data_IF_256764254811
#
_entry.id   IF_256764254811
#
_cell.length_a   1.000
_cell.length_b   1.000
_cell.length_c   1.000
_cell.angle_alpha   90.00
_cell.angle_beta   90.00
_cell.angle_gamma   90.00
#
_symmetry.space_group_name_H-M   'P 1'
#
loop_
_entity.id
_entity.type
_entity.pdbx_description
1 polymer ?
#
# COMPACT_ATOMS: atom_id res chain seq x y z
N UNK A 1 0.16 16.95 -24.49
CA UNK A 1 0.31 15.60 -24.59
C UNK A 1 -0.31 15.13 -23.64
N UNK A 2 -1.22 14.22 -23.49
CA UNK A 2 -1.89 14.04 -21.94
C UNK A 2 -1.25 12.50 -21.68
N UNK A 3 -0.49 13.05 -20.10
CA UNK A 3 0.36 11.52 -19.54
C UNK A 3 -1.16 10.78 -19.07
N UNK A 4 -1.11 9.40 -19.25
CA UNK A 4 -2.28 8.53 -18.79
C UNK A 4 -1.51 8.60 -17.62
N UNK A 5 -2.70 8.00 -16.56
CA UNK A 5 -3.39 7.99 -14.78
C UNK A 5 -2.10 7.18 -14.87
N UNK A 6 -2.15 6.00 -15.13
CA UNK A 6 -0.83 4.69 -14.88
C UNK A 6 0.49 5.60 -15.31
N UNK A 7 0.96 6.40 -16.17
CA UNK A 7 2.24 6.37 -16.09
C UNK A 7 2.37 7.93 -14.76
N UNK A 8 1.65 8.27 -14.42
CA UNK A 8 1.79 8.98 -13.06
C UNK A 8 2.02 8.28 -12.18
N UNK A 9 1.31 7.54 -12.00
CA UNK A 9 1.29 6.56 -10.81
C UNK A 9 2.51 5.73 -10.53
N UNK A 10 3.41 5.37 -12.02
CA UNK A 10 4.38 4.57 -11.75
C UNK A 10 5.28 5.51 -11.84
N UNK A 11 5.05 7.15 -12.12
CA UNK A 11 6.19 8.57 -11.96
C UNK A 11 6.28 8.88 -10.32
N UNK A 12 5.18 8.87 -9.89
CA UNK A 12 4.76 9.19 -8.71
C UNK A 12 5.27 7.90 -7.71
N UNK A 13 5.27 6.58 -7.99
CA UNK A 13 5.72 5.93 -6.99
C UNK A 13 7.27 5.64 -7.29
N UNK A 14 7.96 5.29 -8.31
CA UNK A 14 9.40 5.05 -8.98
C UNK A 14 9.83 6.22 -7.96
N UNK A 15 9.83 7.51 -7.88
CA UNK A 15 9.82 8.83 -7.23
C UNK A 15 10.00 8.81 -6.07
N UNK A 16 8.87 8.06 -4.82
CA UNK A 16 8.57 7.63 -3.23
C UNK A 16 9.68 6.54 -3.33
N UNK A 17 9.78 5.87 -3.96
CA UNK A 17 10.67 4.59 -3.48
C UNK A 17 12.32 4.89 -3.87
N UNK A 18 12.17 6.03 -4.82
CA UNK A 18 14.09 6.02 -4.94
C UNK A 18 14.53 7.27 -3.48
N UNK A 19 14.29 7.78 -2.83
CA UNK A 19 14.01 8.16 -1.63
C UNK A 19 14.59 7.95 -0.32
N UNK A 20 15.72 7.85 0.01
CA UNK A 20 16.80 6.97 0.97
C UNK A 20 15.68 7.26 1.97
N UNK A 21 15.08 8.23 2.97
CA UNK A 21 14.00 7.86 3.77
C UNK A 21 12.98 7.34 3.57
N UNK A 22 12.59 6.48 2.14
CA UNK A 22 11.80 5.77 1.88
C UNK A 22 12.62 4.29 2.24
N UNK A 23 13.56 3.92 2.10
CA UNK A 23 14.03 2.41 2.39
C UNK A 23 14.11 1.98 3.38
N UNK A 24 14.00 2.61 4.69
CA UNK A 24 13.68 1.49 6.23
C UNK A 24 12.11 0.75 6.01
N UNK A 25 11.49 1.69 5.08
CA UNK A 25 10.21 1.48 5.08
C UNK A 25 9.46 0.18 3.97
N UNK A 26 10.68 -0.20 2.99
CA UNK A 26 10.18 -1.43 2.12
C UNK A 26 9.15 -2.52 2.36
N UNK A 27 10.06 -2.90 3.79
CA UNK A 27 9.91 -4.66 4.35
C UNK A 27 7.91 -4.41 4.91
N UNK A 28 7.63 -3.39 5.24
CA UNK A 28 6.39 -2.72 6.07
C UNK A 28 6.10 -2.47 4.68
N UNK A 29 5.79 -2.15 3.55
CA UNK A 29 5.07 -2.11 2.48
C UNK A 29 5.23 -3.05 1.76
N UNK A 30 5.85 -4.28 1.57
CA UNK A 30 6.15 -5.57 1.64
C UNK A 30 6.41 -5.49 0.12
N UNK A 31 7.82 -4.89 0.09
CA UNK A 31 8.74 -4.84 -1.15
C UNK A 31 9.94 -5.86 -0.71
N UNK A 32 10.08 -6.93 -1.15
CA UNK A 32 11.09 -7.75 -0.29
C UNK A 32 12.23 -8.28 -1.38
N UNK A 33 13.08 -7.19 -0.97
CA UNK A 33 14.17 -6.23 -1.81
C UNK A 33 15.61 -6.70 -1.00
N UNK A 34 16.55 -7.87 -1.44
CA UNK A 34 17.66 -8.09 -0.77
C UNK A 34 18.63 -7.19 -0.71
N UNK A 35 18.45 -5.45 -1.23
CA UNK A 35 19.70 -5.16 -1.64
C UNK A 35 19.02 -3.48 -1.57
N UNK A 36 18.28 -2.75 -1.15
CA UNK A 36 17.54 -1.48 -0.50
C UNK A 36 18.20 -0.35 -1.33
N UNK A 37 19.95 0.11 -1.56
CA UNK A 37 20.46 0.74 -1.68
C UNK A 37 20.89 0.59 -3.73
N UNK A 38 21.46 -0.67 -3.99
CA UNK A 38 21.31 -0.54 -5.48
C UNK A 38 19.77 -1.01 -5.95
N UNK A 39 18.79 -0.99 -5.33
CA UNK A 39 17.46 -0.65 -5.70
C UNK A 39 17.08 0.87 -6.22
N UNK A 40 17.35 1.47 -5.13
CA UNK A 40 17.08 2.89 -5.03
C UNK A 40 18.00 3.49 -6.19
N UNK A 41 18.95 3.27 -5.99
CA UNK A 41 19.85 3.66 -7.71
C UNK A 41 19.60 3.21 -9.05
N UNK A 42 18.79 1.94 -9.33
CA UNK A 42 18.24 1.59 -10.08
C UNK A 42 17.00 2.34 -10.55
N UNK A 43 16.17 2.82 -9.77
CA UNK A 43 15.19 3.36 -9.68
C UNK A 43 15.57 5.08 -10.04
N UNK A 44 16.72 5.72 -9.27
CA UNK A 44 17.20 7.01 -9.73
C UNK A 44 17.55 6.72 -10.99
N UNK A 45 18.55 5.96 -11.48
CA UNK A 45 19.25 6.02 -13.07
C UNK A 45 17.82 5.68 -14.02
N UNK A 46 17.03 5.50 -13.84
CA UNK A 46 15.72 4.66 -14.40
C UNK A 46 14.57 6.57 -14.51
N UNK A 47 14.43 7.26 -13.92
CA UNK A 47 14.21 8.50 -13.63
C UNK A 47 15.40 9.58 -14.16
N UNK A 48 16.39 9.24 -14.37
CA UNK A 48 17.23 9.98 -14.80
C UNK A 48 17.12 9.90 -16.25
N UNK A 49 17.57 8.74 -17.08
CA UNK A 49 17.29 8.70 -18.27
C UNK A 49 15.93 8.93 -18.96
N UNK A 50 14.94 7.97 -18.36
CA UNK A 50 13.51 8.55 -18.71
C UNK A 50 13.93 9.99 -18.63
N UNK A 51 13.80 11.34 -17.84
CA UNK A 51 13.94 12.47 -17.94
C UNK A 51 14.70 13.02 -19.43
N UNK A 52 15.84 12.45 -19.42
CA UNK A 52 16.99 12.91 -20.68
C UNK A 52 16.39 12.62 -21.76
N UNK A 53 15.67 11.39 -22.23
CA UNK A 53 14.53 10.86 -23.37
C UNK A 53 13.63 11.96 -23.49
N UNK A 54 13.00 12.24 -22.79
CA UNK A 54 12.12 13.44 -23.08
C UNK A 54 12.52 14.60 -23.29
N UNK A 55 13.71 15.21 -22.90
CA UNK A 55 14.37 16.42 -23.38
C UNK A 55 14.50 16.14 -24.97
N UNK A 56 15.45 14.91 -24.63
CA UNK A 56 16.08 14.79 -26.47
C UNK A 56 14.70 14.43 -27.32
N UNK A 57 13.52 13.95 -27.01
CA UNK A 57 12.35 14.54 -27.91
C UNK A 57 11.00 14.52 -27.01
N UNK A 58 10.70 16.19 -26.90
CA UNK A 58 9.56 15.99 -26.35
C UNK A 58 8.47 16.23 -26.59
N UNK A 59 8.29 15.64 -27.64
CA UNK A 59 6.92 14.99 -28.49
C UNK A 59 6.73 13.69 -28.07
N UNK A 60 7.43 12.97 -27.96
CA UNK A 60 7.58 11.44 -27.15
C UNK A 60 7.72 11.75 -25.49
N UNK A 61 6.66 11.08 -24.83
CA UNK A 61 6.68 10.47 -23.62
C UNK A 61 6.83 9.32 -23.36
N UNK A 62 8.11 8.97 -22.79
CA UNK A 62 8.88 8.17 -22.36
C UNK A 62 8.12 6.92 -21.72
N UNK A 63 8.69 5.61 -21.75
CA UNK A 63 7.80 4.46 -20.91
C UNK A 63 8.57 4.08 -19.84
N UNK A 64 8.36 4.99 -18.61
CA UNK A 64 9.06 4.70 -17.65
C UNK A 64 8.60 3.12 -16.72
N UNK A 65 7.61 2.75 -16.68
CA UNK A 65 7.46 1.30 -16.44
C UNK A 65 8.52 0.33 -17.24
N UNK A 66 8.49 0.16 -18.10
CA UNK A 66 9.06 -0.49 -18.96
C UNK A 66 10.74 -0.17 -18.84
N UNK A 67 10.92 0.79 -18.43
CA UNK A 67 12.35 0.92 -18.20
C UNK A 67 12.71 0.56 -16.66
N UNK A 68 12.13 1.00 -15.59
CA UNK A 68 12.13 0.68 -14.55
C UNK A 68 11.96 -1.31 -14.34
N UNK A 69 11.21 -1.57 -14.92
CA UNK A 69 11.29 -3.03 -14.94
C UNK A 69 12.26 -3.65 -15.28
N UNK A 70 12.46 -3.60 -16.73
CA UNK A 70 14.26 -3.59 -17.17
C UNK A 70 15.18 -3.53 -16.67
N UNK A 71 15.21 -2.22 -16.25
CA UNK A 71 16.80 -2.27 -15.16
C UNK A 71 16.70 -2.79 -13.91
N UNK A 72 15.16 -3.15 -13.08
CA UNK A 72 15.23 -4.46 -11.81
C UNK A 72 15.86 -5.59 -12.68
N UNK A 73 15.34 -5.93 -13.75
CA UNK A 73 15.50 -7.25 -14.51
C UNK A 73 17.10 -7.44 -14.83
N UNK A 74 17.95 -6.65 -14.83
CA UNK A 74 19.30 -6.23 -15.63
C UNK A 74 20.03 -6.72 -14.16
N UNK A 75 19.81 -5.94 -13.18
CA UNK A 75 20.00 -5.67 -11.67
C UNK A 75 20.33 -6.69 -10.79
N UNK A 76 19.02 -7.46 -10.62
CA UNK A 76 18.34 -8.66 -10.04
C UNK A 76 18.14 -9.74 -10.39
N UNK A 77 16.96 -9.72 -10.79
CA UNK A 77 16.33 -10.68 -11.64
C UNK A 77 15.41 -10.80 -12.58
N UNK A 78 14.78 -11.42 -13.26
CA UNK A 78 13.53 -11.47 -14.10
C UNK A 78 12.02 -11.41 -12.89
N UNK A 79 12.43 -12.39 -12.41
CA UNK A 79 11.65 -12.90 -11.27
C UNK A 79 11.56 -11.62 -10.11
N UNK A 80 12.79 -10.67 -9.78
CA UNK A 80 12.36 -10.04 -8.82
C UNK A 80 11.54 -8.65 -9.70
N UNK A 81 11.74 -7.90 -10.99
CA UNK A 81 11.24 -7.35 -11.76
C UNK A 81 9.43 -7.74 -11.56
N UNK A 82 8.97 -8.60 -12.12
CA UNK A 82 7.55 -9.67 -11.73
C UNK A 82 7.07 -9.55 -10.86
N UNK A 83 7.61 -9.64 -9.35
CA UNK A 83 7.32 -9.41 -8.15
C UNK A 83 7.27 -8.29 -7.93
N UNK A 84 8.41 -7.05 -8.73
CA UNK A 84 7.99 -5.76 -7.83
C UNK A 84 6.67 -5.30 -8.76
N UNK A 85 6.53 -5.47 -10.19
CA UNK A 85 5.36 -5.11 -11.05
C UNK A 85 4.01 -5.82 -10.20
N UNK A 86 4.17 -6.83 -10.12
CA UNK A 86 2.75 -7.72 -9.08
C UNK A 86 2.54 -6.82 -7.77
N UNK A 87 3.76 -6.23 -6.64
CA UNK A 87 3.64 -6.00 -6.14
C UNK A 87 2.84 -4.49 -6.26
N UNK A 88 3.33 -3.97 -7.35
CA UNK A 88 2.73 -2.36 -7.44
C UNK A 88 1.32 -2.30 -8.07
N UNK A 89 1.27 -3.31 -8.81
CA UNK A 89 -0.51 -3.28 -9.18
C UNK A 89 -1.72 -3.69 -7.99
N UNK A 90 -0.61 -4.34 -7.35
CA UNK A 90 -1.48 -4.94 -6.38
C UNK A 90 -1.81 -4.31 -5.04
N UNK A 91 -0.45 -4.07 -4.50
CA UNK A 91 -0.53 -3.71 -2.98
C UNK A 91 0.13 -1.86 -2.76
N UNK A 92 0.55 -1.30 -3.82
CA UNK A 92 0.99 0.10 -4.09
C UNK A 92 -0.13 1.06 -4.57
N UNK A 93 -0.73 2.18 -3.38
CA UNK A 93 -1.88 3.22 -3.37
C UNK A 93 -1.29 4.28 -3.64
N UNK A 94 -1.52 5.42 -5.02
CA UNK A 94 -0.62 6.17 -4.95
C UNK A 94 -2.35 7.75 -4.54
N UNK A 95 -3.29 7.38 -4.82
CA UNK A 95 -3.95 8.51 -4.46
C UNK A 95 -5.18 7.58 -3.32
N UNK A 96 -5.25 8.11 -2.27
CA UNK A 96 -6.23 7.85 -0.91
C UNK A 96 -7.93 7.16 -2.11
N UNK A 97 -8.22 8.05 -3.09
CA UNK A 97 -9.31 7.73 -3.59
C UNK A 97 -9.88 6.87 -4.58
N UNK A 98 -8.88 6.10 -5.15
CA UNK A 98 -8.27 4.69 -6.19
C UNK A 98 -8.58 3.75 -5.19
N UNK A 99 -8.56 3.56 -4.06
CA UNK A 99 -8.64 2.17 -2.84
C UNK A 99 -8.90 2.00 -1.88
N UNK A 100 -9.08 3.41 -1.48
CA UNK A 100 -9.89 3.75 -0.37
C UNK A 100 -11.58 2.87 -0.27
N UNK A 101 -11.99 2.50 -0.72
CA UNK A 101 -13.23 2.20 -0.99
C UNK A 101 -13.34 0.01 0.26
N UNK A 102 -12.92 -0.40 -0.89
CA UNK A 102 -12.95 -1.90 -0.20
C UNK A 102 -12.13 -2.17 1.22
N UNK A 103 -11.06 -1.62 1.40
CA UNK A 103 -9.88 -2.42 2.40
C UNK A 103 -10.58 -1.01 3.36
N UNK A 104 -10.68 0.12 3.46
CA UNK A 104 -11.02 0.93 4.35
C UNK A 104 -12.42 0.63 5.09
N UNK A 105 -12.99 0.44 3.69
CA UNK A 105 -14.29 -0.70 4.42
C UNK A 105 -14.57 -1.58 5.72
N UNK A 106 -13.20 -2.60 5.01
CA UNK A 106 -13.13 -3.60 5.73
C UNK A 106 -12.08 -3.12 6.80
N UNK A 107 -11.75 -2.17 6.99
CA UNK A 107 -10.80 -1.84 8.40
C UNK A 107 -11.50 -0.78 8.90
N UNK A 108 -12.82 -0.22 8.84
CA UNK A 108 -13.46 0.58 9.47
C UNK A 108 -14.68 -0.69 10.31
N UNK A 109 -15.17 -1.39 9.39
CA UNK A 109 -15.89 -2.70 9.84
C UNK A 109 -15.73 -3.53 10.93
N UNK A 110 -14.38 -3.46 10.90
CA UNK A 110 -13.47 -4.70 11.49
C UNK A 110 -13.72 -4.07 12.81
N UNK A 111 -12.78 -2.32 12.85
CA UNK A 111 -12.87 -1.91 14.04
C UNK A 111 -14.38 -1.25 14.54
N UNK A 112 -15.24 -1.21 13.85
CA UNK A 112 -16.58 -1.25 14.53
C UNK A 112 -16.88 -2.30 15.12
N UNK A 113 -16.85 -3.57 14.80
CA UNK A 113 -17.17 -4.95 15.31
C UNK A 113 -16.20 -5.07 16.39
N UNK A 114 -14.74 -5.06 16.74
CA UNK A 114 -14.50 -5.17 18.32
C UNK A 114 -14.70 -3.95 19.00
N UNK A 115 -15.13 -2.47 18.93
CA UNK A 115 -15.86 -1.56 20.00
C UNK A 115 -17.26 -1.93 20.30
N UNK A 116 -17.75 -2.75 19.57
CA UNK A 116 -19.36 -3.19 20.00
C UNK A 116 -19.45 -4.69 20.79
N UNK A 117 -20.27 -4.34 21.91
CA UNK A 117 -20.09 -5.70 22.52
C UNK A 117 -20.56 -7.10 22.02
N UNK A 118 -21.47 -6.96 21.24
CA UNK A 118 -21.95 -8.08 20.35
C UNK A 118 -21.63 -8.21 18.79
N UNK A 119 -20.55 -7.32 18.51
CA UNK A 119 -20.07 -6.85 17.12
C UNK A 119 -19.31 -8.04 16.46
N UNK A 120 -18.68 -8.59 17.06
CA UNK A 120 -17.70 -9.71 16.56
C UNK A 120 -18.79 -11.16 16.31
N UNK A 121 -19.55 -11.28 17.38
CA UNK A 121 -20.60 -12.41 17.37
C UNK A 121 -21.64 -12.28 15.99
N UNK A 122 -22.01 -10.71 15.86
CA UNK A 122 -22.73 -10.06 14.82
C UNK A 122 -21.83 -10.43 13.66
N UNK A 123 -20.74 -10.64 13.26
CA UNK A 123 -20.20 -11.07 11.95
C UNK A 123 -19.81 -12.53 11.72
N UNK A 124 -20.80 -13.09 12.96
CA UNK A 124 -20.62 -14.50 12.60
C UNK A 124 -19.30 -15.17 13.02
N UNK A 125 -18.34 -14.72 13.24
CA UNK A 125 -16.90 -15.03 13.95
C UNK A 125 -17.05 -16.03 14.97
N UNK A 126 -17.29 -17.46 14.72
CA UNK A 126 -17.18 -18.44 15.91
C UNK A 126 -16.54 -18.35 16.99
N UNK A 127 -16.62 -18.20 18.31
CA UNK A 127 -16.34 -18.09 19.51
C UNK A 127 -14.54 -18.53 19.74
N UNK A 128 -14.35 -19.85 19.57
CA UNK A 128 -13.09 -20.51 19.36
C UNK A 128 -12.17 -19.54 18.16
N UNK A 129 -12.31 -18.65 17.68
CA UNK A 129 -11.52 -17.75 16.69
C UNK A 129 -11.93 -16.03 17.45
N UNK A 130 -12.38 -16.01 17.80
CA UNK A 130 -13.28 -14.43 18.41
C UNK A 130 -12.10 -13.71 18.83
N UNK A 131 -11.14 -14.33 19.98
CA UNK A 131 -10.04 -13.67 20.49
C UNK A 131 -9.15 -13.66 19.74
N UNK A 132 -8.76 -14.59 19.32
CA UNK A 132 -7.71 -14.63 18.29
C UNK A 132 -7.20 -13.85 17.30
N UNK A 133 -8.79 -13.43 16.78
CA UNK A 133 -8.85 -12.58 15.47
C UNK A 133 -9.00 -11.17 16.09
N UNK A 134 -9.84 -10.58 17.36
CA UNK A 134 -9.24 -9.38 17.69
C UNK A 134 -8.12 -9.54 18.20
N UNK A 135 -7.16 -10.03 18.88
CA UNK A 135 -6.22 -9.82 19.43
C UNK A 135 -5.18 -9.51 17.62
N UNK A 136 -5.32 -10.12 17.11
CA UNK A 136 -4.54 -10.07 16.05
C UNK A 136 -4.53 -8.61 15.25
N UNK A 137 -6.07 -8.02 15.10
CA UNK A 137 -6.61 -6.84 14.62
C UNK A 137 -5.99 -5.95 15.39
N UNK A 138 -6.18 -5.60 16.82
CA UNK A 138 -5.51 -5.15 17.78
C UNK A 138 -4.08 -4.59 17.35
N UNK A 139 -3.40 -5.67 17.67
CA UNK A 139 -2.19 -6.31 17.64
C UNK A 139 -1.23 -5.94 16.57
N UNK A 140 -1.98 -5.97 15.16
CA UNK A 140 -0.66 -6.19 13.64
C UNK A 140 -1.40 -5.33 12.53
N UNK A 141 -2.60 -4.60 13.11
CA UNK A 141 -3.40 -3.65 11.89
C UNK A 141 -3.70 -2.89 12.77
N UNK A 142 -3.85 -2.37 14.10
CA UNK A 142 -4.51 -0.83 14.64
C UNK A 142 -3.33 0.13 14.97
N UNK A 143 -3.90 0.75 15.63
CA UNK A 143 -2.96 1.59 16.74
C UNK A 143 -1.68 1.53 17.01
N UNK A 144 -1.81 0.06 17.79
CA UNK A 144 -0.26 -0.31 18.80
C UNK A 144 0.58 -1.35 17.77
N UNK A 145 -0.09 -1.57 15.95
CA UNK A 145 0.91 -1.81 15.02
C UNK A 145 1.50 -0.53 14.76
N UNK A 146 1.19 0.12 14.84
CA UNK A 146 1.66 1.67 14.39
C UNK A 146 3.09 2.24 15.42
N UNK A 147 3.29 1.53 16.68
CA UNK A 147 4.05 2.08 17.47
C UNK A 147 5.62 1.83 16.76
N UNK A 148 6.01 0.38 16.14
CA UNK A 148 7.20 0.01 15.43
C UNK A 148 7.39 1.35 14.32
N UNK A 149 6.30 1.48 13.49
CA UNK A 149 6.41 1.81 12.01
C UNK A 149 6.62 4.29 12.43
N UNK A 150 6.53 4.76 13.71
CA UNK A 150 6.01 5.78 13.56
C UNK A 150 7.40 5.84 15.22
N UNK A 151 7.98 5.10 15.49
CA UNK A 151 9.59 4.74 16.14
C UNK A 151 10.20 4.75 14.78
N UNK A 152 10.06 4.04 13.68
CA UNK A 152 10.85 3.84 12.74
C UNK A 152 10.93 5.98 12.12
N UNK A 153 9.61 6.12 11.83
CA UNK A 153 9.50 7.53 11.52
C UNK A 153 10.81 8.60 12.00
N UNK A 154 10.03 8.55 13.27
CA UNK A 154 10.88 9.23 13.80
C UNK A 154 12.73 9.15 13.65
N UNK A 155 12.98 8.27 13.16
CA UNK A 155 14.14 7.78 13.31
C UNK A 155 14.59 8.31 12.36
N UNK A 156 13.69 8.11 10.95
CA UNK A 156 14.83 8.38 9.51
C UNK A 156 14.24 10.23 9.67
N UNK A 157 13.51 10.84 10.57
CA UNK A 157 13.36 12.73 10.48
C UNK A 157 14.82 12.65 11.18
N UNK A 158 15.45 12.03 11.65
CA UNK A 158 16.53 12.67 12.52
C UNK A 158 17.78 12.33 11.41
N UNK A 159 17.37 12.00 9.99
CA UNK A 159 18.47 11.69 9.46
C UNK A 159 18.69 12.36 7.83
N UNK A 160 19.55 13.39 8.22
CA UNK A 160 20.11 14.60 7.32
C UNK A 160 19.45 13.67 5.21
N UNK A 161 18.48 14.92 4.96
CA UNK A 161 18.01 14.54 3.78
C UNK A 161 19.29 14.48 2.89
N UNK A 162 19.00 12.90 1.51
CA UNK A 162 20.17 13.77 0.47
C UNK A 162 20.51 14.61 -0.42
N UNK A 163 21.35 14.86 -0.81
CA UNK A 163 21.37 15.83 -2.32
C UNK A 163 19.91 15.18 -3.48
N UNK A 164 19.72 14.28 -3.64
CA UNK A 164 18.98 13.51 -4.38
C UNK A 164 17.33 13.68 -3.45
N UNK A 165 17.07 13.13 -2.48
CA UNK A 165 15.94 13.46 -1.17
C UNK A 165 15.10 15.09 -1.56
N UNK A 166 16.70 16.14 -1.38
CA UNK A 166 16.01 17.44 -1.57
C UNK A 166 16.01 17.92 -2.92
N UNK A 167 16.37 16.79 -4.22
CA UNK A 167 15.59 17.26 -5.60
C UNK A 167 14.11 16.54 -5.84
N UNK A 168 13.93 15.63 -5.47
CA UNK A 168 12.60 14.99 -5.56
C UNK A 168 12.25 15.88 -4.87
N UNK A 169 11.77 16.30 -3.20
CA UNK A 169 11.02 16.97 -2.95
C UNK A 169 11.16 17.97 -3.00
N UNK A 170 11.81 18.70 -4.34
CA UNK A 170 11.48 19.95 -4.34
C UNK A 170 10.27 19.55 -6.04
N UNK A 171 10.88 18.67 -7.15
CA UNK A 171 10.21 18.41 -8.04
C UNK A 171 8.97 18.22 -7.58
N UNK A 172 8.85 16.96 -6.98
CA UNK A 172 7.20 16.52 -6.85
C UNK A 172 6.31 17.19 -5.48
N UNK A 173 6.97 18.31 -4.84
CA UNK A 173 6.28 19.42 -4.23
C UNK A 173 6.21 18.30 -2.29
N UNK A 174 7.10 17.74 -2.00
CA UNK A 174 7.18 16.37 -0.99
C UNK A 174 7.47 17.00 0.59
N UNK A 175 7.32 18.89 0.24
CA UNK A 175 7.83 19.44 1.52
C UNK A 175 6.10 20.09 1.62
N UNK A 176 5.28 20.10 0.43
CA UNK A 176 3.70 20.56 1.28
C UNK A 176 3.35 18.86 2.25
N UNK A 177 2.74 19.49 3.25
CA UNK A 177 2.41 18.33 4.14
C UNK A 177 1.43 17.38 3.10
N UNK A 178 0.49 18.01 2.74
CA UNK A 178 -0.43 17.20 1.85
C UNK A 178 0.23 16.45 0.78
N UNK A 179 1.13 16.19 0.39
CA UNK A 179 2.73 15.59 -0.26
C UNK A 179 3.92 14.67 0.49
N UNK A 180 3.43 14.71 1.59
CA UNK A 180 3.94 14.48 2.22
C UNK A 180 4.56 12.90 2.24
N UNK A 181 5.59 12.21 1.61
CA UNK A 181 6.01 10.79 0.91
C UNK A 181 5.89 9.86 2.29
N UNK A 182 5.94 10.06 3.90
CA UNK A 182 5.40 9.10 4.99
C UNK A 182 3.78 9.18 4.83
N UNK A 183 3.16 9.99 4.94
CA UNK A 183 1.77 10.25 5.03
C UNK A 183 0.82 9.79 3.77
N UNK A 184 1.42 9.97 2.58
CA UNK A 184 0.32 9.64 1.20
C UNK A 184 0.83 8.23 0.90
N UNK A 185 2.53 8.20 0.83
CA UNK A 185 3.05 7.00 0.47
C UNK A 185 2.76 5.60 1.00
N UNK A 186 3.82 6.29 2.32
CA UNK A 186 4.35 4.56 3.00
C UNK A 186 3.00 4.62 3.61
N UNK A 187 2.41 5.18 4.34
CA UNK A 187 2.38 4.66 5.46
C UNK A 187 0.24 3.88 5.21
N UNK A 188 -0.03 4.59 3.89
CA UNK A 188 -1.43 4.14 3.49
C UNK A 188 -0.85 2.81 2.56
N UNK A 189 0.07 2.48 1.87
CA UNK A 189 1.04 0.84 1.33
C UNK A 189 0.81 -0.39 2.80
N UNK A 190 1.69 0.79 3.72
CA UNK A 190 1.68 -0.30 5.00
C UNK A 190 0.53 -0.44 5.80
N UNK A 191 -0.63 0.06 6.28
CA UNK A 191 -1.83 -0.34 6.06
C UNK A 191 -2.70 -0.92 5.63
N UNK A 192 -2.86 -0.55 4.32
CA UNK A 192 -3.36 -1.53 3.20
C UNK A 192 -2.49 -3.01 3.47
N UNK A 193 -1.55 -3.65 3.39
CA UNK A 193 -0.96 -4.38 3.10
C UNK A 193 -1.25 -5.08 4.55
N UNK A 194 -1.23 -4.81 5.78
CA UNK A 194 -1.77 -5.21 7.18
C UNK A 194 -2.91 -5.77 7.21
N UNK A 195 -4.01 -4.46 6.22
CA UNK A 195 -5.26 -5.31 6.65
C UNK A 195 -5.70 -6.20 5.64
N UNK A 196 -4.85 -6.27 4.54
CA UNK A 196 -4.74 -7.25 3.37
C UNK A 196 -4.72 -8.81 3.91
N UNK A 197 -3.53 -8.93 4.57
CA UNK A 197 -3.23 -9.63 5.39
C UNK A 197 -3.69 -10.11 6.19
N UNK A 198 -4.45 -9.50 7.28
CA UNK A 198 -4.91 -9.91 8.50
C UNK A 198 -6.81 -10.43 7.67
N UNK A 199 -7.22 -10.15 6.75
CA UNK A 199 -8.71 -10.48 6.49
C UNK A 199 -8.74 -11.39 5.66
N UNK A 200 -7.30 -11.80 4.45
CA UNK A 200 -7.02 -13.13 4.44
C UNK A 200 -6.85 -14.19 5.20
N UNK A 201 -5.98 -13.82 6.01
CA UNK A 201 -5.74 -14.71 7.13
C UNK A 201 -7.38 -15.68 7.80
N UNK A 202 -8.45 -14.07 8.40
CA UNK A 202 -9.41 -14.35 8.75
C UNK A 202 -10.50 -15.52 7.81
N UNK A 203 -9.95 -14.80 6.53
CA UNK A 203 -11.20 -15.84 5.85
C UNK A 203 -11.09 -17.38 5.81
N UNK A 204 -9.13 -17.49 5.64
CA UNK A 204 -8.54 -18.72 5.35
C UNK A 204 -9.04 -19.84 6.56
N UNK A 205 -9.36 -18.91 7.76
CA UNK A 205 -9.33 -19.78 9.42
C UNK A 205 -10.98 -19.69 9.45
N UNK A 206 -11.63 -19.34 8.63
CA UNK A 206 -13.46 -19.83 8.40
C UNK A 206 -13.56 -20.93 7.85
N UNK A 207 -14.50 -21.86 8.16
CA UNK A 207 -15.26 -22.89 7.44
C UNK A 207 -16.27 -22.13 6.23
N UNK A 208 -16.58 -23.07 5.76
CA UNK A 208 -17.56 -22.62 4.23
C UNK A 208 -18.36 -22.09 4.79
N UNK A 209 -19.34 -22.89 5.42
CA UNK A 209 -20.69 -22.39 6.55
C UNK A 209 -20.74 -20.78 7.33
N UNK A 210 -19.50 -20.57 7.93
CA UNK A 210 -19.07 -19.63 8.77
C UNK A 210 -18.42 -18.18 7.99
N UNK A 211 -18.31 -18.75 6.88
CA UNK A 211 -17.73 -17.64 5.83
C UNK A 211 -18.71 -16.69 5.38
N UNK A 212 -19.74 -17.92 4.49
CA UNK A 212 -20.82 -17.21 3.98
C UNK A 212 -21.70 -16.12 5.20
N UNK A 213 -21.73 -16.81 6.61
CA UNK A 213 -22.41 -16.07 7.56
C UNK A 213 -21.28 -14.85 7.54
N UNK A 214 -20.47 -14.56 8.24
CA UNK A 214 -19.71 -13.37 7.90
C UNK A 214 -19.59 -12.41 6.94
N UNK A 215 -19.62 -13.36 5.15
CA UNK A 215 -19.73 -11.98 4.51
C UNK A 215 -20.95 -11.42 4.14
N UNK A 216 -22.17 -12.24 4.89
CA UNK A 216 -23.87 -12.06 4.52
C UNK A 216 -23.87 -10.78 5.49
N UNK A 217 -23.35 -11.39 7.18
CA UNK A 217 -23.55 -10.00 8.09
C UNK A 217 -22.65 -8.80 7.98
N UNK A 218 -21.36 -8.88 6.86
CA UNK A 218 -20.78 -7.77 6.87
C UNK A 218 -21.10 -7.25 5.48
N UNK A 219 -21.95 -7.39 5.05
CA UNK A 219 -22.42 -7.17 4.00
C UNK A 219 -23.75 -5.89 4.33
N UNK A 220 -24.47 -7.42 5.47
CA UNK A 220 -25.72 -6.07 6.05
C UNK A 220 -25.11 -4.96 6.53
N UNK A 221 -24.00 -4.81 7.36
CA UNK A 221 -23.61 -3.92 8.46
C UNK A 221 -23.34 -2.79 7.51
N UNK A 222 -22.89 -3.04 6.41
CA UNK A 222 -22.44 -1.99 5.26
C UNK A 222 -23.85 -1.23 4.78
N UNK A 223 -24.85 -1.77 4.35
CA UNK A 223 -26.12 -1.35 3.82
C UNK A 223 -26.94 -0.47 5.15
N UNK A 224 -26.56 -0.87 6.05
CA UNK A 224 -27.57 -0.11 7.14
C UNK A 224 -26.44 1.41 7.47
N UNK A 225 -25.73 1.34 6.82
CA UNK A 225 -24.48 3.06 6.75
C UNK A 225 -24.34 3.93 5.25
N UNK A 226 -25.03 4.57 5.19
CA UNK A 226 -25.21 5.74 3.96
C UNK A 226 -23.86 5.90 3.41
N UNK A 227 -22.84 6.08 4.45
CA UNK A 227 -21.58 6.69 4.29
C UNK A 227 -20.53 5.02 3.46
N UNK A 228 -21.31 3.92 3.62
CA UNK A 228 -20.22 2.76 3.04
C UNK A 228 -21.32 1.97 1.98
N UNK A 229 -22.12 2.65 1.36
CA UNK A 229 -23.48 2.17 0.32
C UNK A 229 -22.36 2.76 -1.26
N UNK A 230 -21.39 3.36 -1.29
CA UNK A 230 -21.25 3.96 -2.63
C UNK A 230 -20.22 2.61 -3.46
N UNK A 231 -20.40 1.25 -2.87
CA UNK A 231 -19.53 0.27 -3.50
C UNK A 231 -20.57 -1.35 -4.01
N UNK A 232 -21.02 -1.35 -5.01
CA UNK A 232 -22.14 -2.32 -4.56
C UNK A 232 -21.89 -3.43 -4.33
N UNK A 233 -21.16 -4.20 -3.79
CA UNK A 233 -20.13 -5.37 -3.06
C UNK A 233 -19.65 -5.31 -2.26
N UNK A 234 -19.01 -6.08 -1.03
CA UNK A 234 -18.08 -6.25 -0.42
C UNK A 234 -17.13 -7.20 -1.67
N UNK A 235 -16.56 -6.89 -2.62
CA UNK A 235 -15.31 -7.49 -3.32
C UNK A 235 -14.74 -8.21 -2.07
N UNK A 236 -14.04 -9.62 -2.43
CA UNK A 236 -13.38 -10.72 -1.58
C UNK A 236 -12.19 -10.08 -3.01
N UNK A 237 -11.43 -10.11 -2.74
CA UNK A 237 -10.06 -9.86 -4.08
C UNK A 237 -9.61 -10.87 -4.50
N UNK A 238 -9.93 -11.12 -5.66
CA UNK A 238 -9.71 -11.93 -6.64
C UNK A 238 -7.80 -12.16 -6.62
N UNK A 239 -7.56 -13.08 -5.93
CA UNK A 239 -6.27 -13.94 -5.30
C UNK A 239 -6.12 -14.02 -4.70
N UNK A 240 -7.19 -14.40 -3.72
CA UNK A 240 -7.70 -15.50 -2.31
C UNK A 240 -7.92 -16.72 -2.73
#
# INVERSE_FOLDING_TARGET
MQVTEAQEKWGAMTALLSLDVVKPFYKYMGLDIDSPDKFTEVLRKAIIENRQEFEANPSQVPNLKKRVLKSISQVFSVETAEAFENWFDNDFIWYPVDRRGAYDEWASLLKQAVNQYDGWSFLGIPEYLSQTAKNKLLNEVMANANTEINELSDKVDEIPYTEWDIEMYALHHFDDYDCAPFFIGVMPVVRYRRIKKYVKWLIESLNKEELNTFIKNANQLRLDKPEMQILKKIYVPDGL
#
